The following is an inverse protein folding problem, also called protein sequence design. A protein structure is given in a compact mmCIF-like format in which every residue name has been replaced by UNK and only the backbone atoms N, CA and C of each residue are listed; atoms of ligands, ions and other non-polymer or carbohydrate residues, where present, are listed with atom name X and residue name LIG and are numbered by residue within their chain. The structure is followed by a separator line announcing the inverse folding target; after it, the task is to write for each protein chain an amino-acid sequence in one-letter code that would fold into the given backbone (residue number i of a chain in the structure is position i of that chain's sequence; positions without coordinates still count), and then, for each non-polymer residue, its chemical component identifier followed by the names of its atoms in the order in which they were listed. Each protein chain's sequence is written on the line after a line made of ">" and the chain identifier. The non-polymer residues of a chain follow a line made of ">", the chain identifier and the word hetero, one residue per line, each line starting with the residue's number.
data_IF_447905634072
#
_entry.id   IF_447905634072
#
_cell.length_a   1.000
_cell.length_b   1.000
_cell.length_c   1.000
_cell.angle_alpha   90.00
_cell.angle_beta   90.00
_cell.angle_gamma   90.00
#
_symmetry.space_group_name_H-M   'P 1'
#
loop_
_entity.id
_entity.type
_entity.pdbx_description
1 polymer ?
#
# COMPACT_ATOMS: atom_id res chain seq x y z
N UNK A 1 9.43 -15.64 16.27
CA UNK A 1 8.55 -15.04 16.69
C UNK A 1 6.93 -15.39 16.14
N UNK A 2 6.15 -16.12 16.74
CA UNK A 2 4.87 -16.17 16.11
C UNK A 2 3.99 -14.68 16.78
N UNK A 3 4.01 -14.11 15.67
CA UNK A 3 2.93 -12.80 15.29
C UNK A 3 1.57 -12.98 16.02
N UNK A 4 1.41 -12.02 16.66
CA UNK A 4 0.13 -12.16 17.42
C UNK A 4 -1.50 -12.40 16.99
N UNK A 5 -2.53 -12.88 16.64
CA UNK A 5 -3.09 -12.93 15.80
C UNK A 5 -4.35 -11.93 15.78
N UNK A 6 -4.50 -10.94 16.76
CA UNK A 6 -5.10 -9.31 16.48
C UNK A 6 -4.47 -8.89 16.07
N UNK A 7 -2.75 -8.59 15.71
CA UNK A 7 -1.91 -7.91 15.39
C UNK A 7 -2.17 -8.28 13.86
N UNK A 8 -2.11 -9.45 13.44
CA UNK A 8 -2.17 -9.95 12.38
C UNK A 8 -3.27 -9.64 11.63
N UNK A 9 -4.12 -9.80 11.80
CA UNK A 9 -5.73 -9.17 11.49
C UNK A 9 -5.06 -8.11 11.35
N UNK A 10 -5.30 -7.05 12.40
CA UNK A 10 -5.25 -5.56 11.86
C UNK A 10 -3.83 -5.06 10.67
N UNK A 11 -2.68 -5.98 10.71
CA UNK A 11 -1.66 -5.57 9.44
C UNK A 11 -2.50 -5.73 8.03
N UNK A 12 -3.37 -7.00 8.21
CA UNK A 12 -4.15 -7.37 6.58
C UNK A 12 -5.04 -6.07 6.39
N UNK A 13 -6.11 -5.62 7.33
CA UNK A 13 -7.33 -4.62 7.02
C UNK A 13 -6.17 -3.60 6.44
N UNK A 14 -5.80 -3.30 8.10
CA UNK A 14 -4.55 -1.94 7.26
C UNK A 14 -4.00 -1.85 5.87
N UNK A 15 -3.27 -2.98 5.58
CA UNK A 15 -2.52 -3.22 4.57
C UNK A 15 -3.52 -2.93 2.60
N UNK A 16 -4.56 -3.78 3.02
CA UNK A 16 -6.02 -3.52 2.60
C UNK A 16 -6.26 -2.53 2.12
N UNK A 17 -6.30 -1.97 3.04
CA UNK A 17 -7.06 -0.40 2.72
C UNK A 17 -5.95 0.75 2.38
N UNK A 18 -4.37 0.41 2.57
CA UNK A 18 -3.92 1.41 1.98
C UNK A 18 -3.55 1.20 0.60
N UNK A 19 -3.82 -0.46 -0.12
CA UNK A 19 -3.54 -0.65 -0.92
C UNK A 19 -5.00 -0.25 -2.03
N UNK A 20 -6.12 -0.43 -1.31
CA UNK A 20 -7.40 0.03 -1.89
C UNK A 20 -7.07 1.71 -2.58
N UNK A 21 -6.28 2.80 -1.57
CA UNK A 21 -6.08 4.10 -1.38
C UNK A 21 -5.00 3.81 -2.63
N UNK A 22 -4.42 3.52 -2.43
CA UNK A 22 -3.33 3.25 -3.75
C UNK A 22 -3.77 3.39 -4.93
N UNK A 23 -4.61 1.84 -5.41
CA UNK A 23 -5.25 2.03 -6.04
C UNK A 23 -6.31 2.88 -7.09
N UNK A 24 -6.58 3.33 -6.00
CA UNK A 24 -7.78 4.61 -6.29
C UNK A 24 -6.79 5.48 -7.39
N UNK A 25 -5.62 5.58 -6.84
CA UNK A 25 -5.31 7.35 -7.39
C UNK A 25 -4.29 6.35 -8.85
N UNK A 26 -4.69 5.52 -9.03
CA UNK A 26 -4.07 4.90 -10.82
C UNK A 26 -5.81 5.37 -11.36
N UNK A 27 -6.50 5.05 -11.14
CA UNK A 27 -7.87 6.03 -12.04
C UNK A 27 -7.98 7.42 -12.01
N UNK A 28 -7.63 7.86 -13.94
CA UNK A 28 -7.63 9.57 -13.85
C UNK A 28 -8.81 9.45 -14.36
N UNK A 29 -8.90 10.47 -13.48
CA UNK A 29 -10.69 11.56 -14.01
C UNK A 29 -10.02 11.95 -15.61
N UNK A 30 -11.59 12.10 -16.11
CA UNK A 30 -12.05 11.90 -17.63
C UNK A 30 -11.88 13.93 -17.52
N UNK A 31 -12.19 14.84 -16.69
CA UNK A 31 -11.58 15.95 -16.68
C UNK A 31 -10.85 16.65 -15.70
N UNK A 32 -10.01 15.84 -15.33
CA UNK A 32 -9.19 15.96 -14.48
C UNK A 32 -7.94 17.38 -14.63
N UNK A 33 -8.09 18.74 -13.55
CA UNK A 33 -7.48 19.49 -13.09
C UNK A 33 -5.36 19.22 -13.04
N UNK A 34 -4.78 19.69 -13.86
CA UNK A 34 -3.52 19.90 -13.42
C UNK A 34 -2.87 20.21 -12.21
N UNK A 35 -3.79 20.78 -10.86
CA UNK A 35 -3.91 20.31 -9.86
C UNK A 35 -4.07 19.40 -9.50
N UNK A 36 -5.43 18.57 -9.50
CA UNK A 36 -5.76 17.47 -9.10
C UNK A 36 -4.69 16.68 -9.68
N UNK A 37 -4.40 16.37 -10.79
CA UNK A 37 -3.55 15.26 -11.28
C UNK A 37 -1.91 15.34 -10.37
N UNK A 38 -1.55 16.70 -10.02
CA UNK A 38 -0.36 16.63 -9.31
C UNK A 38 -0.36 16.30 -8.00
N UNK A 39 -2.00 16.63 -7.06
CA UNK A 39 -2.98 16.07 -5.59
C UNK A 39 -2.78 14.22 -5.89
N UNK A 40 -2.90 13.77 -7.34
CA UNK A 40 -3.42 12.45 -7.19
C UNK A 40 -1.81 11.53 -6.99
N UNK A 41 -0.92 11.84 -7.93
CA UNK A 41 0.44 11.23 -8.23
C UNK A 41 0.95 11.21 -6.88
N UNK A 42 1.15 13.20 -6.26
CA UNK A 42 1.27 12.77 -4.63
C UNK A 42 1.30 11.53 -4.10
N UNK A 43 -0.18 11.30 -3.91
CA UNK A 43 -1.07 10.68 -3.05
C UNK A 43 -0.42 9.11 -3.43
N UNK A 44 -0.28 8.73 -4.70
CA UNK A 44 -0.02 7.54 -5.42
C UNK A 44 0.90 6.97 -4.44
N UNK A 45 2.07 8.18 -4.88
CA UNK A 45 3.69 7.90 -4.12
C UNK A 45 3.40 7.75 -2.30
N UNK A 46 2.77 8.55 -1.88
CA UNK A 46 2.50 8.51 -0.53
C UNK A 46 2.36 7.06 0.18
N UNK A 47 1.11 6.84 -0.73
CA UNK A 47 1.09 5.32 -0.49
C UNK A 47 1.87 4.34 -0.89
N UNK A 48 2.06 4.11 -1.66
CA UNK A 48 3.59 3.19 -2.80
C UNK A 48 4.51 3.32 -1.15
N UNK A 49 4.97 4.31 -0.71
CA UNK A 49 6.13 4.75 -0.03
C UNK A 49 5.59 4.28 0.99
N UNK A 50 4.08 3.86 1.69
CA UNK A 50 3.67 3.46 3.05
C UNK A 50 4.20 2.01 3.36
N UNK A 51 3.22 1.39 1.95
CA UNK A 51 3.56 -0.21 1.71
C UNK A 51 4.94 -0.58 1.36
N UNK A 52 5.72 -0.26 0.83
CA UNK A 52 7.12 -0.57 0.83
C UNK A 52 7.94 -0.09 2.42
N UNK A 53 7.73 0.42 2.64
CA UNK A 53 8.23 0.99 4.64
C UNK A 53 7.57 -0.42 5.70
N UNK A 54 6.18 -0.70 5.19
CA UNK A 54 5.66 -1.85 6.05
C UNK A 54 6.47 -3.00 5.73
N UNK A 55 6.45 -3.82 3.88
CA UNK A 55 7.00 -4.72 3.52
C UNK A 55 8.02 -4.90 4.19
N UNK A 56 9.47 -3.62 4.48
CA UNK A 56 10.51 -3.74 4.39
C UNK A 56 10.41 -4.07 6.10
N UNK A 57 9.78 -3.27 6.90
CA UNK A 57 9.55 -3.52 7.95
C UNK A 57 9.19 -5.00 8.49
N UNK A 58 8.76 -5.62 7.86
CA UNK A 58 7.96 -7.18 8.33
C UNK A 58 8.90 -7.92 8.38
N UNK A 59 9.87 -7.65 6.65
CA UNK A 59 10.90 -8.79 6.14
C UNK A 59 12.09 -8.46 7.43
N UNK A 60 12.16 -7.15 7.47
CA UNK A 60 13.74 -7.18 8.34
C UNK A 60 13.36 -7.48 9.69
N UNK A 61 12.20 -7.80 9.93
CA UNK A 61 11.85 -8.34 11.47
C UNK A 61 11.58 -9.58 11.37
N UNK A 62 11.54 -10.19 10.38
CA UNK A 62 11.99 -11.79 10.00
C UNK A 62 10.18 -12.78 9.74
N UNK A 63 9.25 -11.72 9.73
CA UNK A 63 7.65 -11.88 9.09
C UNK A 63 7.84 -12.79 7.40
N UNK A 64 7.64 -13.90 7.49
CA UNK A 64 7.37 -14.27 5.76
C UNK A 64 6.14 -13.35 5.30
N UNK A 65 6.26 -12.43 4.60
CA UNK A 65 5.44 -11.81 3.49
C UNK A 65 4.27 -12.52 2.99
N UNK A 66 4.80 -13.27 3.23
CA UNK A 66 3.78 -14.27 2.14
C UNK A 66 2.85 -14.50 2.92
N UNK A 67 2.11 -14.21 4.54
CA UNK A 67 1.66 -14.67 5.03
C UNK A 67 0.54 -14.25 5.11
N UNK A 68 0.84 -12.73 4.70
CA UNK A 68 -0.11 -11.23 4.35
C UNK A 68 -0.17 -11.35 3.34
N UNK A 69 0.59 -11.79 2.11
CA UNK A 69 0.67 -11.58 0.93
C UNK A 69 1.28 -10.28 -0.13
N UNK A 70 0.70 -10.25 -0.84
CA UNK A 70 1.68 -9.27 -1.83
C UNK A 70 1.34 -7.85 -1.15
N UNK A 71 2.15 -7.28 -0.44
CA UNK A 71 2.16 -5.56 0.07
C UNK A 71 2.48 -4.72 -0.90
N UNK A 72 3.78 -4.80 -1.23
CA UNK A 72 4.10 -3.46 -2.28
C UNK A 72 3.77 -3.72 -3.53
N UNK A 73 3.25 -2.71 -4.40
CA UNK A 73 2.81 -2.63 -5.65
C UNK A 73 4.57 -2.74 -6.41
N UNK A 74 4.35 -3.12 -7.95
CA UNK A 74 5.18 -2.07 -8.49
C UNK A 74 4.35 -0.88 -8.94
N UNK A 75 5.32 0.58 -8.89
CA UNK A 75 5.20 1.85 -9.18
C UNK A 75 3.82 2.03 -10.23
N UNK A 76 3.03 2.20 -10.36
CA UNK A 76 2.32 2.83 -11.06
C UNK A 76 1.39 1.37 -11.48
N UNK A 77 1.73 0.34 -11.27
CA UNK A 77 0.69 -0.75 -11.13
C UNK A 77 -0.18 -1.12 -10.26
N UNK A 78 -1.18 -1.56 -10.96
CA UNK A 78 -2.31 -2.37 -9.66
C UNK A 78 -1.50 -3.38 -8.90
N UNK A 79 -2.22 -3.56 -7.55
CA UNK A 79 -1.50 -4.84 -6.80
C UNK A 79 -2.13 -6.01 -7.21
#
# INVERSE_FOLDING_TARGET
>A
MKMDEQLRVFLEDLITLIQEKYNETLTVPADESAEDKFFRLGSNFAYFDILDLIDSQLIAHGLDSNSLGKISPTLGEKI
#
